data_IF_278983994153
#
_entry.id   IF_278983994153
#
_cell.length_a   1.000
_cell.length_b   1.000
_cell.length_c   1.000
_cell.angle_alpha   90.00
_cell.angle_beta   90.00
_cell.angle_gamma   90.00
#
_symmetry.space_group_name_H-M   'P 1'
#
loop_
_entity.id
_entity.type
_entity.pdbx_description
1 polymer ?
#
# COMPACT_ATOMS: atom_id res chain seq x y z
N UNK A 1 -18.78 -29.98 13.14
CA UNK A 1 -18.03 -28.37 12.84
C UNK A 1 -18.55 -27.80 12.10
N UNK A 2 -19.32 -26.80 12.36
CA UNK A 2 -19.90 -25.43 11.04
C UNK A 2 -18.17 -24.89 10.59
N UNK A 3 -17.94 -24.30 9.38
CA UNK A 3 -17.42 -24.01 8.83
C UNK A 3 -16.85 -22.90 9.44
N UNK A 4 -15.62 -22.33 10.41
CA UNK A 4 -15.76 -20.68 11.00
C UNK A 4 -15.34 -20.08 9.18
N UNK A 5 -16.43 -18.47 9.23
CA UNK A 5 -16.19 -17.73 8.80
C UNK A 5 -15.03 -17.25 8.12
N UNK A 6 -14.53 -17.16 7.25
CA UNK A 6 -12.71 -15.77 6.84
C UNK A 6 -13.25 -14.66 7.46
N UNK A 7 -11.75 -14.13 8.00
CA UNK A 7 -11.75 -13.02 8.54
C UNK A 7 -12.24 -11.70 7.57
N UNK A 8 -11.65 -11.80 6.45
CA UNK A 8 -12.14 -11.32 5.38
C UNK A 8 -13.36 -11.56 4.13
N UNK A 9 -14.49 -10.73 4.54
CA UNK A 9 -15.81 -11.38 3.66
C UNK A 9 -15.83 -10.06 2.49
N UNK A 10 -16.28 -11.27 1.37
CA UNK A 10 -16.78 -10.25 0.46
C UNK A 10 -18.14 -11.21 -0.08
N UNK A 11 -18.48 -10.95 -1.30
CA UNK A 11 -20.35 -11.17 -1.97
C UNK A 11 -20.16 -12.56 -2.03
N UNK A 12 -19.09 -13.14 -2.46
CA UNK A 12 -19.29 -14.96 -2.10
C UNK A 12 -19.09 -15.81 -0.83
N UNK A 13 -19.28 -15.04 0.66
CA UNK A 13 -19.27 -15.78 1.51
C UNK A 13 -20.86 -14.87 1.75
N UNK A 14 -21.64 -13.82 1.80
CA UNK A 14 -22.32 -13.56 2.10
C UNK A 14 -22.90 -12.89 0.93
N UNK A 15 -24.42 -12.71 0.76
CA UNK A 15 -24.87 -11.44 0.13
C UNK A 15 -24.61 -10.13 0.43
N UNK A 16 -24.58 -9.54 -0.31
CA UNK A 16 -24.30 -7.93 -0.33
C UNK A 16 -25.28 -7.42 0.18
N UNK A 17 -26.56 -7.34 0.78
CA UNK A 17 -27.73 -6.69 1.14
C UNK A 17 -27.23 -7.59 2.83
N UNK A 18 -27.06 -8.53 3.08
CA UNK A 18 -26.34 -8.75 4.33
C UNK A 18 -25.17 -7.95 4.84
N UNK A 19 -24.04 -8.44 4.15
CA UNK A 19 -22.77 -7.57 4.66
C UNK A 19 -22.85 -6.27 4.85
N UNK A 20 -24.11 -5.50 4.29
CA UNK A 20 -24.72 -3.97 4.01
C UNK A 20 -24.88 -3.89 5.50
N UNK A 21 -26.38 -4.76 5.67
CA UNK A 21 -26.81 -4.62 6.97
C UNK A 21 -26.29 -4.57 8.12
N UNK A 22 -25.04 -5.39 7.87
CA UNK A 22 -24.18 -6.23 9.11
C UNK A 22 -22.82 -4.72 9.27
N UNK A 23 -22.67 -4.49 8.05
CA UNK A 23 -21.75 -2.90 8.22
C UNK A 23 -23.09 -1.98 9.20
N UNK A 24 -24.04 -1.83 8.52
CA UNK A 24 -24.99 -0.65 9.07
C UNK A 24 -25.21 -1.01 10.77
N UNK A 25 -25.22 -2.41 11.36
CA UNK A 25 -25.56 -2.75 12.79
C UNK A 25 -24.21 -2.71 13.74
N UNK A 26 -23.21 -2.07 12.64
CA UNK A 26 -21.87 -2.31 13.45
C UNK A 26 -21.13 -3.29 13.68
N UNK A 27 -21.09 -4.33 13.21
CA UNK A 27 -20.72 -5.74 13.13
C UNK A 27 -19.32 -5.88 12.32
N UNK A 28 -19.60 -5.50 11.22
CA UNK A 28 -18.76 -5.14 10.00
C UNK A 28 -18.02 -3.78 10.00
N UNK A 29 -16.81 -3.54 9.46
CA UNK A 29 -15.96 -2.66 9.02
C UNK A 29 -15.62 -2.86 7.16
N UNK A 30 -15.37 -1.78 6.34
CA UNK A 30 -15.30 -1.65 4.93
C UNK A 30 -13.30 -2.29 5.46
N UNK A 31 -13.37 -2.96 4.50
CA UNK A 31 -11.95 -3.24 4.00
C UNK A 31 -11.35 -3.41 2.73
N UNK A 32 -11.48 -1.79 2.08
CA UNK A 32 -11.08 -1.57 0.94
C UNK A 32 -12.14 -2.68 -0.52
N UNK A 33 -13.21 -2.58 0.39
CA UNK A 33 -13.87 -3.36 -0.90
C UNK A 33 -14.75 -4.51 -0.25
N UNK A 34 -13.60 -5.13 0.50
CA UNK A 34 -14.21 -6.39 1.08
C UNK A 34 -14.85 -6.02 2.71
N UNK A 35 -15.26 -6.45 3.72
CA UNK A 35 -15.44 -6.46 5.02
C UNK A 35 -14.74 -7.22 6.10
N UNK A 36 -14.48 -6.20 6.97
CA UNK A 36 -14.46 -7.63 8.54
C UNK A 36 -14.50 -7.24 9.55
N UNK A 37 -14.98 -8.00 10.35
CA UNK A 37 -15.18 -7.60 11.82
C UNK A 37 -14.95 -6.72 12.74
N UNK A 38 -15.42 -5.90 13.53
CA UNK A 38 -15.20 -4.32 14.11
C UNK A 38 -14.45 -5.44 15.27
N UNK A 39 -14.38 -6.49 15.57
CA UNK A 39 -13.13 -6.96 16.65
C UNK A 39 -11.66 -7.21 15.95
N UNK A 40 -11.74 -6.63 14.71
CA UNK A 40 -10.42 -7.53 14.05
C UNK A 40 -9.76 -6.59 14.01
N UNK A 41 -8.21 -6.24 14.71
CA UNK A 41 -7.56 -4.99 13.87
C UNK A 41 -7.17 -5.23 12.36
N UNK A 42 -7.00 -4.60 11.58
CA UNK A 42 -7.01 -4.63 10.22
C UNK A 42 -5.27 -4.69 9.87
N UNK A 43 -5.05 -5.65 10.17
CA UNK A 43 -3.34 -5.92 10.01
C UNK A 43 -3.13 -5.88 8.41
N UNK A 44 -1.78 -5.60 8.05
CA UNK A 44 -1.00 -5.96 6.66
C UNK A 44 -1.80 -7.00 5.99
N UNK A 45 -1.60 -8.43 6.93
CA UNK A 45 -2.25 -9.90 6.34
C UNK A 45 -3.61 -9.29 5.87
N UNK A 46 -4.67 -8.85 6.86
CA UNK A 46 -5.99 -8.82 6.48
C UNK A 46 -6.38 -8.31 5.43
N UNK A 47 -5.24 -6.67 5.50
CA UNK A 47 -5.64 -5.89 3.71
C UNK A 47 -5.04 -6.62 2.73
N UNK A 48 -3.93 -7.45 3.21
CA UNK A 48 -3.94 -8.40 1.72
C UNK A 48 -4.68 -8.98 1.32
N UNK A 49 -5.13 -10.09 2.12
CA UNK A 49 -6.07 -10.75 2.20
C UNK A 49 -7.48 -10.09 0.85
N UNK A 50 -7.76 -8.91 2.02
CA UNK A 50 -9.11 -8.09 1.65
C UNK A 50 -8.40 -7.56 -0.67
N UNK A 51 -7.35 -7.53 -0.71
CA UNK A 51 -6.55 -7.24 -2.00
C UNK A 51 -6.56 -8.45 -2.98
N UNK A 52 -6.13 -9.42 -2.50
CA UNK A 52 -5.41 -10.40 -3.03
C UNK A 52 -6.81 -10.88 -4.46
N UNK A 53 -7.83 -10.71 -4.54
CA UNK A 53 -8.62 -11.16 -5.96
C UNK A 53 -8.70 -9.68 -7.04
N UNK A 54 -7.75 -8.78 -6.57
CA UNK A 54 -7.66 -7.56 -7.31
C UNK A 54 -6.08 -7.99 -7.89
N UNK A 55 -5.26 -8.73 -7.13
CA UNK A 55 -3.80 -9.03 -7.44
C UNK A 55 -3.43 -9.87 -8.25
N UNK A 56 -2.81 -9.84 -9.62
CA UNK A 56 -2.59 -11.06 -10.19
C UNK A 56 -1.46 -11.63 -9.87
N UNK A 57 -1.14 -13.30 -9.98
CA UNK A 57 0.32 -13.64 -9.37
C UNK A 57 1.02 -13.42 -10.26
N UNK A 58 2.20 -13.11 -9.54
CA UNK A 58 3.76 -12.47 -9.96
C UNK A 58 3.61 -10.78 -9.49
N UNK A 59 2.49 -10.18 -9.40
CA UNK A 59 2.45 -8.62 -9.11
C UNK A 59 2.83 -8.13 -8.20
N UNK A 60 3.45 -7.12 -7.40
CA UNK A 60 3.50 -6.61 -6.37
C UNK A 60 2.79 -5.44 -6.02
N UNK A 61 2.23 -5.45 -4.91
CA UNK A 61 1.12 -4.43 -4.66
C UNK A 61 2.42 -2.91 -3.98
N UNK A 62 2.02 -1.71 -4.67
CA UNK A 62 2.94 -0.50 -4.50
C UNK A 62 2.34 1.08 -4.06
N UNK A 63 3.01 1.79 -4.27
CA UNK A 63 2.52 3.06 -4.11
C UNK A 63 1.76 3.53 -2.61
N UNK A 64 0.69 4.02 -2.92
CA UNK A 64 -0.27 4.06 -2.33
C UNK A 64 -1.33 2.83 -1.80
N UNK A 65 -1.06 2.00 -2.47
CA UNK A 65 -1.74 0.49 -2.28
C UNK A 65 -0.92 -0.37 -1.08
N UNK A 66 0.15 -0.42 -1.56
CA UNK A 66 0.84 -0.48 -0.32
C UNK A 66 1.10 0.53 0.80
N UNK A 67 1.03 1.10 0.96
CA UNK A 67 0.93 2.29 1.94
C UNK A 67 -0.36 2.21 2.70
N UNK A 68 -1.46 1.91 2.31
CA UNK A 68 -2.90 1.37 2.83
C UNK A 68 -2.73 -0.24 3.22
N UNK A 69 -1.87 -0.94 2.56
CA UNK A 69 -1.95 -2.16 3.09
C UNK A 69 -0.60 -2.38 4.51
N UNK A 70 0.32 -1.16 4.24
CA UNK A 70 0.59 -1.40 5.59
C UNK A 70 0.43 -0.72 6.70
N UNK A 71 -0.66 0.09 6.48
CA UNK A 71 -1.24 0.75 7.70
C UNK A 71 -1.01 2.06 7.22
N UNK A 72 -0.36 2.70 6.52
CA UNK A 72 0.05 4.06 6.30
C UNK A 72 -1.35 5.32 6.39
N UNK A 73 -2.14 4.76 5.79
CA UNK A 73 -3.27 5.04 5.28
C UNK A 73 -4.50 4.43 5.72
N UNK A 74 -5.59 5.45 5.96
CA UNK A 74 -6.38 4.80 5.93
C UNK A 74 -7.67 4.70 5.37
N UNK A 75 -7.13 5.10 3.93
CA UNK A 75 -7.93 5.42 2.79
C UNK A 75 -7.83 4.52 1.82
N UNK A 76 -8.63 3.66 1.07
CA UNK A 76 -8.34 2.71 0.19
C UNK A 76 -7.84 3.01 -1.42
N UNK A 77 -7.11 3.19 -1.83
CA UNK A 77 -6.67 3.72 -2.99
C UNK A 77 -7.49 3.31 -4.28
N UNK A 78 -8.40 4.05 -5.40
CA UNK A 78 -8.43 3.50 -6.43
C UNK A 78 -7.87 4.26 -8.07
N UNK A 79 -7.31 3.23 -8.96
CA UNK A 79 -7.08 1.87 -8.81
C UNK A 79 -6.19 1.73 -8.02
N UNK A 80 -6.21 -0.03 -7.78
CA UNK A 80 -4.68 -0.76 -7.06
C UNK A 80 -3.75 -0.62 -7.71
N UNK A 81 -2.84 0.03 -7.20
CA UNK A 81 -1.63 0.36 -7.86
C UNK A 81 -0.41 -1.15 -7.85
N UNK A 82 0.02 -1.38 -8.73
CA UNK A 82 0.64 -2.78 -8.80
C UNK A 82 1.95 -2.65 -9.55
N UNK A 83 3.18 -3.31 -9.47
CA UNK A 83 3.95 -2.97 -10.27
C UNK A 83 4.78 -4.54 -10.84
N UNK A 84 5.29 -4.92 -11.82
CA UNK A 84 6.48 -5.66 -12.16
C UNK A 84 7.45 -5.65 -12.24
N UNK A 85 7.93 -6.26 -11.34
CA UNK A 85 9.68 -6.35 -11.41
C UNK A 85 10.15 -6.43 -12.86
N UNK A 86 11.70 -5.80 -13.01
CA UNK A 86 11.98 -5.90 -14.16
C UNK A 86 12.42 -6.98 -14.92
N UNK A 87 13.21 -7.56 -13.99
CA UNK A 87 13.54 -9.06 -14.10
C UNK A 87 12.34 -10.39 -14.95
N UNK A 88 11.00 -9.83 -14.62
CA UNK A 88 10.00 -11.12 -15.19
C UNK A 88 8.87 -10.01 -16.40
N UNK A 89 8.40 -11.13 -16.99
CA UNK A 89 7.74 -10.55 -18.12
C UNK A 89 6.30 -11.39 -17.93
N UNK A 90 5.23 -10.62 -17.13
CA UNK A 90 4.01 -10.52 -17.35
C UNK A 90 3.13 -10.08 -18.18
N UNK A 91 2.67 -11.05 -18.79
CA UNK A 91 1.32 -10.80 -19.52
C UNK A 91 -0.16 -9.86 -19.08
N UNK A 92 0.18 -8.95 -18.29
CA UNK A 92 -0.72 -8.39 -17.86
C UNK A 92 -1.96 -7.98 -18.84
N UNK A 93 -3.54 -8.25 -18.16
CA UNK A 93 -4.56 -7.76 -18.95
C UNK A 93 -4.76 -6.32 -18.42
N UNK A 94 -5.15 -5.09 -19.61
CA UNK A 94 -5.45 -4.12 -18.55
C UNK A 94 -7.06 -3.81 -18.10
N UNK A 95 -7.01 -3.49 -16.45
CA UNK A 95 -8.35 -3.16 -16.04
C UNK A 95 -8.77 -2.00 -15.63
N UNK A 96 -9.41 -1.44 -15.47
CA UNK A 96 -10.08 -0.24 -14.90
C UNK A 96 -9.57 0.09 -13.11
N UNK A 97 -9.42 -1.26 -12.57
CA UNK A 97 -9.68 -1.62 -11.36
C UNK A 97 -7.95 -1.53 -11.13
N UNK A 98 -7.08 -1.31 -12.09
CA UNK A 98 -5.65 -2.12 -11.24
C UNK A 98 -5.14 -0.80 -12.32
N UNK A 99 -3.64 -0.27 -11.59
CA UNK A 99 -2.75 0.37 -12.64
C UNK A 99 -1.45 -0.37 -12.35
N UNK A 100 -1.02 -1.26 -13.08
CA UNK A 100 0.38 -1.58 -13.55
C UNK A 100 1.47 -0.96 -14.22
N UNK A 101 2.23 -1.29 -13.64
CA UNK A 101 3.84 -0.54 -14.01
C UNK A 101 5.38 -1.21 -14.11
N UNK A 102 6.04 -0.89 -15.04
CA UNK A 102 7.22 -2.48 -14.13
C UNK A 102 8.45 -1.06 -13.77
N UNK A 103 8.89 -1.90 -12.86
CA UNK A 103 9.86 -0.93 -11.89
C UNK A 103 11.51 -1.86 -11.55
N UNK A 104 12.40 -1.46 -11.95
CA UNK A 104 13.31 -2.56 -10.49
C UNK A 104 13.17 -2.38 -9.31
N UNK A 105 13.21 -3.73 -8.55
CA UNK A 105 12.69 -3.98 -7.59
C UNK A 105 14.07 -5.29 -6.93
N UNK A 106 14.59 -5.34 -6.10
CA UNK A 106 14.87 -6.57 -5.53
C UNK A 106 14.09 -7.42 -4.32
N UNK A 107 14.74 -8.21 -4.18
CA UNK A 107 13.86 -9.34 -3.12
C UNK A 107 13.76 -8.76 -1.75
N UNK A 108 14.42 -7.98 -1.58
CA UNK A 108 14.81 -7.15 0.04
C UNK A 108 13.28 -6.42 -0.03
N UNK A 109 13.40 -5.99 -1.16
CA UNK A 109 12.38 -4.90 -1.26
C UNK A 109 11.01 -4.70 -0.91
N UNK A 110 10.27 -6.36 -1.00
CA UNK A 110 9.08 -6.77 -1.29
C UNK A 110 9.29 -7.86 0.50
N UNK A 111 7.84 -7.67 0.86
CA UNK A 111 7.10 -8.01 2.07
C UNK A 111 5.95 -8.63 1.43
N UNK A 112 5.55 -9.90 2.33
CA UNK A 112 4.50 -10.95 2.23
C UNK A 112 3.19 -10.23 3.25
N UNK A 113 2.37 -10.01 2.53
CA UNK A 113 1.11 -9.48 3.25
C UNK A 113 -0.06 -10.28 3.32
N UNK A 114 -0.35 -11.61 3.57
CA UNK A 114 -1.33 -12.57 3.60
C UNK A 114 -0.55 -12.88 2.42
N UNK A 115 -1.86 -13.06 1.43
CA UNK A 115 -1.45 -13.86 0.11
C UNK A 115 -0.86 -12.69 -0.97
N UNK A 116 -0.44 -11.80 -1.09
CA UNK A 116 -0.11 -10.54 -1.68
C UNK A 116 1.66 -10.36 -1.10
N UNK A 117 2.00 -10.10 -2.44
CA UNK A 117 3.73 -9.15 -2.15
C UNK A 117 3.11 -7.86 -2.32
N UNK A 118 4.16 -7.37 -1.19
CA UNK A 118 4.05 -5.64 -1.31
C UNK A 118 5.53 -5.08 -1.37
N UNK A 119 5.72 -3.63 -1.58
CA UNK A 119 7.01 -3.40 -1.57
C UNK A 119 7.00 -3.14 -0.39
N UNK A 120 8.35 -3.34 0.40
CA UNK A 120 8.74 -2.84 2.16
C UNK A 120 8.04 -1.27 2.50
N UNK A 121 8.03 -0.86 3.55
CA UNK A 121 7.73 0.01 3.82
C UNK A 121 8.91 1.30 3.83
N UNK A 122 10.17 1.31 3.85
CA UNK A 122 10.89 2.11 3.14
C UNK A 122 10.83 2.11 1.36
N UNK A 123 10.35 1.01 1.00
CA UNK A 123 10.61 0.69 -0.63
C UNK A 123 9.50 2.04 -1.04
N UNK A 124 8.55 2.09 -0.46
CA UNK A 124 6.72 2.38 -0.19
C UNK A 124 6.93 3.96 0.14
N UNK A 125 7.86 4.13 0.80
CA UNK A 125 8.36 5.44 0.78
C UNK A 125 9.01 6.48 0.05
N UNK A 126 9.78 5.69 -0.37
CA UNK A 126 10.46 5.95 -1.50
C UNK A 126 10.10 6.63 -2.80
N UNK A 127 9.10 5.24 -2.92
CA UNK A 127 8.49 5.47 -4.29
C UNK A 127 7.16 6.23 -4.07
N UNK A 128 6.35 6.70 -3.02
CA UNK A 128 5.46 7.72 -2.75
C UNK A 128 6.07 9.38 -3.02
N UNK A 129 7.75 9.32 -2.51
CA UNK A 129 8.04 10.91 -2.64
C UNK A 129 8.70 10.82 -4.19
N UNK A 130 8.54 9.77 -4.63
CA UNK A 130 9.09 9.93 -6.24
C UNK A 130 8.39 9.99 -7.04
N UNK A 131 7.02 9.79 -6.85
CA UNK A 131 6.41 8.43 -8.27
C UNK A 131 4.66 9.18 -8.44
N UNK A 132 4.41 9.73 -6.92
CA UNK A 132 3.20 9.90 -6.87
C UNK A 132 2.56 11.33 -7.40
N UNK A 133 1.93 11.43 -8.28
CA UNK A 133 1.06 12.54 -8.98
C UNK A 133 1.05 13.75 -7.84
N UNK A 134 0.37 13.17 -6.75
CA UNK A 134 0.09 14.42 -5.74
C UNK A 134 1.11 14.24 -4.45
N UNK A 135 1.06 15.30 -3.88
CA UNK A 135 2.26 15.14 -2.46
C UNK A 135 1.44 16.51 -1.63
N UNK A 136 -0.17 15.95 -0.91
CA UNK A 136 -0.08 16.81 0.10
C UNK A 136 -0.13 16.06 1.27
N UNK A 137 -0.50 16.61 2.38
CA UNK A 137 -0.54 17.00 3.62
C UNK A 137 -0.68 15.03 4.00
N UNK A 138 -1.58 13.93 3.43
CA UNK A 138 -1.97 13.06 3.77
C UNK A 138 -0.89 12.27 3.43
N UNK A 139 -0.56 12.48 1.77
CA UNK A 139 0.69 11.36 1.29
C UNK A 139 1.83 12.11 1.93
N UNK A 140 2.17 13.05 2.92
CA UNK A 140 3.00 13.50 3.27
C UNK A 140 3.44 12.46 4.69
N UNK A 141 2.05 12.45 5.66
CA UNK A 141 2.01 11.62 6.53
C UNK A 141 1.54 10.08 6.35
N UNK A 142 1.84 9.32 5.68
CA UNK A 142 2.11 8.27 4.67
C UNK A 142 3.33 8.16 4.80
N UNK A 143 3.79 8.77 4.07
CA UNK A 143 5.46 8.70 4.31
C UNK A 143 6.62 8.77 5.23
N UNK A 144 6.02 9.42 6.20
CA UNK A 144 6.85 9.67 7.96
C UNK A 144 6.30 8.51 8.39
N UNK A 145 4.88 8.12 8.28
CA UNK A 145 4.70 6.59 9.04
C UNK A 145 5.31 5.54 8.54
N UNK A 146 5.76 5.31 7.41
CA UNK A 146 6.32 4.68 6.15
C UNK A 146 8.05 4.69 6.92
N UNK A 147 8.40 5.40 7.25
CA UNK A 147 10.28 5.80 7.33
C UNK A 147 10.00 5.08 8.97
N UNK A 148 8.81 5.61 9.73
CA UNK A 148 9.14 5.28 11.24
C UNK A 148 9.29 4.18 11.25
N UNK A 149 8.03 3.58 10.74
CA UNK A 149 8.02 1.84 10.18
C UNK A 149 8.97 0.81 10.12
N UNK A 150 9.90 1.28 9.41
CA UNK A 150 11.21 0.93 8.16
C UNK A 150 12.23 0.79 9.36
N UNK A 151 12.05 2.24 10.30
CA UNK A 151 13.21 2.24 11.28
C UNK A 151 14.28 3.23 10.43
N UNK A 152 13.81 3.86 9.15
CA UNK A 152 14.86 4.79 8.27
C UNK A 152 14.61 6.42 8.41
N UNK A 153 15.42 7.13 7.99
CA UNK A 153 15.34 8.46 7.77
C UNK A 153 15.53 8.86 6.37
N UNK A 154 14.82 10.26 6.08
CA UNK A 154 14.79 11.08 5.14
C UNK A 154 16.35 11.07 4.38
N UNK A 155 16.92 11.17 5.65
CA UNK A 155 18.74 10.81 5.09
C UNK A 155 19.32 9.86 4.00
N UNK A 156 18.61 8.12 4.29
CA UNK A 156 18.60 7.08 3.77
C UNK A 156 18.02 7.13 2.35
N UNK A 157 17.04 8.03 2.76
CA UNK A 157 16.15 8.26 1.02
C UNK A 157 16.93 9.06 0.17
N UNK A 158 17.42 9.88 0.57
CA UNK A 158 18.33 10.96 -0.30
C UNK A 158 19.50 10.32 -0.86
N UNK A 159 20.15 9.28 0.08
CA UNK A 159 21.26 8.36 -0.51
C UNK A 159 21.20 7.42 -1.71
N UNK A 160 19.59 6.80 -1.37
CA UNK A 160 19.02 5.89 -2.43
C UNK A 160 19.13 6.47 -3.59
N UNK A 161 18.52 7.77 -3.68
CA UNK A 161 18.33 8.79 -4.91
C UNK A 161 19.37 9.04 -5.14
N UNK A 162 20.24 9.24 -4.77
CA UNK A 162 21.87 9.83 -5.20
C UNK A 162 22.04 9.03 -5.87
N UNK A 163 22.50 8.15 -5.56
CA UNK A 163 23.15 6.53 -6.34
C UNK A 163 22.70 6.63 -7.75
N UNK A 164 21.64 6.63 -7.64
CA UNK A 164 20.90 6.60 -9.50
C UNK A 164 21.33 7.56 -9.97
N UNK A 165 22.17 7.90 -11.08
CA UNK A 165 22.07 8.78 -11.17
C UNK A 165 21.61 9.85 -12.87
N UNK A 166 20.21 8.96 -13.25
CA UNK A 166 19.62 9.46 -14.40
C UNK A 166 18.07 9.04 -13.86
N UNK A 167 17.93 9.24 -12.85
CA UNK A 167 16.75 8.99 -11.60
C UNK A 167 15.28 9.87 -12.25
N UNK A 168 14.39 9.61 -13.10
CA UNK A 168 13.23 10.36 -13.05
C UNK A 168 12.80 10.71 -11.68
N UNK A 169 12.63 11.87 -11.77
CA UNK A 169 11.36 12.94 -11.08
C UNK A 169 12.35 13.11 -9.65
N UNK A 170 13.82 12.55 -9.59
CA UNK A 170 14.90 12.83 -8.59
C UNK A 170 14.73 14.15 -7.78
N UNK A 171 14.73 15.39 -8.48
CA UNK A 171 14.83 16.90 -8.19
C UNK A 171 13.39 16.97 -7.38
N UNK A 172 12.52 16.29 -7.51
CA UNK A 172 10.97 16.59 -7.20
C UNK A 172 10.96 15.28 -5.74
N UNK A 173 11.48 14.32 -5.57
CA UNK A 173 11.42 13.98 -4.74
C UNK A 173 12.48 13.83 -3.54
N UNK A 174 13.87 15.08 -3.78
CA UNK A 174 14.65 15.08 -2.74
C UNK A 174 13.29 17.02 -1.91
N UNK A 175 12.80 17.47 -3.07
CA UNK A 175 12.23 18.80 -2.25
C UNK A 175 11.22 18.60 -1.40
N UNK A 176 10.40 17.04 -1.72
CA UNK A 176 9.28 16.27 -0.95
C UNK A 176 10.15 15.82 0.66
N UNK A 177 11.55 15.31 -0.09
CA UNK A 177 11.89 15.15 1.46
C UNK A 177 12.12 16.07 2.35
N UNK A 178 12.31 17.23 2.24
CA UNK A 178 12.75 18.37 2.68
C UNK A 178 11.58 18.90 3.59
N UNK A 179 10.10 19.13 2.69
CA UNK A 179 8.77 19.16 3.20
C UNK A 179 8.68 17.79 4.64
N UNK A 180 9.62 16.55 3.91
CA UNK A 180 9.18 15.67 5.39
C UNK A 180 9.84 15.46 6.79
N UNK A 181 11.37 16.38 6.35
CA UNK A 181 11.65 16.68 7.30
C UNK A 181 11.38 17.84 8.40
N UNK A 182 10.61 18.77 7.95
CA UNK A 182 10.27 19.55 8.39
C UNK A 182 9.01 19.20 9.34
N UNK A 183 8.30 18.36 9.10
CA UNK A 183 6.93 17.58 10.05
C UNK A 183 7.50 16.77 10.98
N UNK A 184 8.72 15.79 10.86
CA UNK A 184 9.89 14.79 11.44
C UNK A 184 10.45 16.01 12.91
N UNK A 185 10.89 17.12 12.24
CA UNK A 185 11.21 17.88 13.27
C UNK A 185 10.37 18.54 14.11
N UNK A 186 9.37 18.61 13.93
CA UNK A 186 7.61 19.13 14.28
C UNK A 186 7.08 18.47 14.56
N UNK A 187 7.04 17.11 15.41
CA UNK A 187 5.82 16.21 15.80
C UNK A 187 4.63 16.67 16.12
N UNK A 188 3.49 16.55 15.59
CA UNK A 188 2.11 17.04 16.07
C UNK A 188 1.62 16.68 16.96
N UNK A 189 1.31 17.73 17.80
CA UNK A 189 1.15 18.02 19.56
C UNK A 189 -0.30 17.23 19.27
#
# INVERSE_FOLDING_TARGET
>A
MAPSLPLVLDHTQLPLAELTAARLDGDLRDLGGAYCSVDVHPSAALRGSALAPLVPDGLVVERMSAAWVLGATPRFPRPVQLCIRSSHRIRDVPSIDRQVRQVVLGDHEIVAAGPVWVTDPFRTAVDLVRCDPVFDRSVLLCVVTLLLSAGASTARCRTELRRVPHLPHKQRALRRLDEVDEVLRTPPR
#
